data_IF_001406877278
#
_entry.id   IF_001406877278
#
_cell.length_a   1.000
_cell.length_b   1.000
_cell.length_c   1.000
_cell.angle_alpha   90.00
_cell.angle_beta   90.00
_cell.angle_gamma   90.00
#
_symmetry.space_group_name_H-M   'P 1'
#
loop_
_entity.id
_entity.type
_entity.pdbx_description
1 polymer ?
#
# COMPACT_ATOMS: atom_id res chain seq x y z
N UNK A 1 32.45 -2.19 -3.07
CA UNK A 1 31.12 -1.30 -3.62
C UNK A 1 29.93 -1.94 -2.85
N UNK A 2 29.17 -1.06 -2.10
CA UNK A 2 28.42 -1.39 -1.25
C UNK A 2 26.85 -0.61 -1.92
N UNK A 3 26.48 -1.60 -2.60
CA UNK A 3 24.75 -2.05 -3.54
C UNK A 3 24.05 -1.46 -2.02
N UNK A 4 24.22 0.00 -1.46
CA UNK A 4 22.70 -0.08 -0.91
C UNK A 4 21.31 0.60 -1.79
N UNK A 5 21.12 -1.00 -1.49
CA UNK A 5 19.58 -1.41 -2.48
C UNK A 5 18.23 -0.50 -1.41
N UNK A 6 17.49 -0.07 -2.22
CA UNK A 6 16.16 0.68 -1.79
C UNK A 6 15.77 -0.35 -0.56
N UNK A 7 15.67 0.72 0.44
CA UNK A 7 14.96 -0.11 1.54
C UNK A 7 13.08 -0.27 0.69
N UNK A 8 12.72 -1.63 1.52
CA UNK A 8 11.64 -1.86 1.33
C UNK A 8 10.43 -0.57 1.40
N UNK A 9 10.82 0.35 2.15
CA UNK A 9 10.30 1.86 2.64
C UNK A 9 10.02 2.37 1.33
N UNK A 10 8.50 2.78 1.07
CA UNK A 10 8.15 3.40 -0.23
C UNK A 10 8.04 2.86 -1.61
N UNK A 11 8.92 2.90 -1.84
CA UNK A 11 8.90 1.83 -3.72
C UNK A 11 8.60 0.64 -3.48
N UNK A 12 9.14 -0.38 -2.38
CA UNK A 12 9.07 -1.20 -2.32
C UNK A 12 7.45 -1.95 -2.51
N UNK A 13 6.70 -1.03 -1.77
CA UNK A 13 5.33 -1.53 -1.27
C UNK A 13 4.65 -1.13 -2.73
N UNK A 14 4.94 0.07 -3.32
CA UNK A 14 4.39 0.35 -4.26
C UNK A 14 4.39 -0.81 -5.03
N UNK A 15 5.97 -1.34 -6.07
CA UNK A 15 6.03 -1.96 -6.53
C UNK A 15 5.58 -3.56 -6.17
N UNK A 16 5.55 -4.08 -5.09
CA UNK A 16 4.62 -4.96 -4.30
C UNK A 16 3.43 -5.15 -5.30
N UNK A 17 2.80 -3.81 -4.54
CA UNK A 17 1.13 -3.56 -4.55
C UNK A 17 0.64 -3.56 -6.49
N UNK A 18 1.83 -2.81 -7.36
CA UNK A 18 1.96 -3.15 -8.64
C UNK A 18 2.14 -4.39 -9.42
N UNK A 19 2.98 -5.28 -8.82
CA UNK A 19 2.79 -7.02 -9.11
C UNK A 19 1.87 -7.64 -9.00
N UNK A 20 0.97 -6.92 -7.90
CA UNK A 20 -0.12 -7.76 -7.24
C UNK A 20 -1.16 -7.58 -8.41
N UNK A 21 -1.44 -6.27 -8.74
CA UNK A 21 -2.60 -5.50 -9.88
C UNK A 21 -2.05 -6.24 -11.14
N UNK A 22 -1.10 -6.57 -11.66
CA UNK A 22 -0.68 -6.98 -12.35
C UNK A 22 -0.99 -8.69 -12.97
N UNK A 23 -1.03 -9.36 -11.92
CA UNK A 23 -1.04 -10.86 -11.73
C UNK A 23 -2.76 -11.05 -11.76
N UNK A 24 -3.24 -9.94 -11.16
CA UNK A 24 -4.78 -9.84 -11.09
C UNK A 24 -5.22 -9.69 -12.28
N UNK A 25 -4.88 -8.98 -13.18
CA UNK A 25 -5.52 -8.24 -14.40
C UNK A 25 -5.19 -9.10 -15.35
N UNK A 26 -3.92 -10.00 -15.22
CA UNK A 26 -3.49 -11.08 -16.33
C UNK A 26 -4.28 -12.78 -15.92
N UNK A 27 -4.11 -12.68 -14.36
CA UNK A 27 -4.81 -14.11 -13.73
C UNK A 27 -6.15 -14.18 -14.42
N UNK A 28 -6.98 -12.83 -14.84
CA UNK A 28 -8.47 -13.31 -14.85
C UNK A 28 -9.23 -13.59 -13.46
N UNK A 29 -8.97 -12.83 -12.54
CA UNK A 29 -9.61 -12.78 -10.94
C UNK A 29 -10.57 -12.41 -10.76
N UNK A 30 -12.04 -13.20 -10.65
CA UNK A 30 -12.90 -12.20 -10.19
C UNK A 30 -13.16 -11.36 -8.79
N UNK A 31 -13.48 -10.26 -9.11
CA UNK A 31 -13.49 -9.14 -7.87
C UNK A 31 -14.10 -9.97 -6.58
N UNK A 32 -13.41 -9.79 -5.52
CA UNK A 32 -13.73 -10.22 -4.40
C UNK A 32 -12.81 -11.74 -4.04
N UNK A 33 -12.24 -12.42 -5.16
CA UNK A 33 -11.94 -13.73 -5.11
C UNK A 33 -10.29 -13.36 -4.55
N UNK A 34 -9.47 -14.34 -3.60
CA UNK A 34 -8.36 -14.22 -3.21
C UNK A 34 -7.11 -14.65 -4.05
N UNK A 35 -6.15 -15.04 -4.31
CA UNK A 35 -4.96 -14.80 -5.14
C UNK A 35 -4.59 -16.80 -4.51
N UNK A 36 -4.89 -17.06 -5.70
CA UNK A 36 -4.13 -18.53 -6.35
C UNK A 36 -2.92 -18.97 -5.11
N UNK A 37 -2.73 -20.22 -4.58
CA UNK A 37 -1.24 -20.10 -3.94
C UNK A 37 -0.03 -19.83 -5.00
N UNK A 38 -0.44 -20.31 -6.32
CA UNK A 38 0.43 -20.50 -7.66
C UNK A 38 0.98 -19.15 -7.74
N UNK A 39 -0.37 -17.99 -7.76
CA UNK A 39 0.34 -16.81 -8.25
C UNK A 39 0.38 -15.87 -7.10
N UNK A 40 0.42 -15.84 -5.61
CA UNK A 40 0.99 -15.25 -4.83
C UNK A 40 3.00 -15.96 -4.69
N UNK A 41 3.33 -16.83 -5.33
CA UNK A 41 4.81 -17.72 -5.65
C UNK A 41 4.77 -17.18 -6.83
N UNK A 42 4.38 -16.38 -7.74
CA UNK A 42 4.67 -15.98 -8.98
C UNK A 42 5.02 -14.49 -8.60
N UNK A 43 4.35 -13.32 -7.63
CA UNK A 43 4.40 -12.26 -7.47
C UNK A 43 5.73 -12.03 -6.33
N UNK A 44 5.69 -13.49 -5.47
CA UNK A 44 6.81 -12.89 -4.66
C UNK A 44 8.49 -13.20 -5.61
N UNK A 45 8.29 -14.39 -6.45
CA UNK A 45 9.40 -14.26 -7.34
C UNK A 45 9.69 -13.50 -8.01
N UNK A 46 8.53 -12.67 -8.74
CA UNK A 46 9.24 -11.53 -9.51
C UNK A 46 9.46 -10.20 -8.64
N UNK A 47 8.59 -10.27 -7.43
CA UNK A 47 9.39 -9.14 -6.47
C UNK A 47 10.61 -9.49 -5.70
N UNK A 48 11.51 -10.69 -5.60
CA UNK A 48 12.74 -10.85 -5.60
C UNK A 48 13.92 -10.46 -6.55
N UNK A 49 13.13 -10.57 -7.59
CA UNK A 49 14.32 -10.73 -9.00
C UNK A 49 14.83 -9.05 -8.71
N UNK A 50 13.35 -8.17 -8.59
CA UNK A 50 13.50 -6.62 -9.18
C UNK A 50 14.22 -6.31 -7.16
N UNK A 51 13.89 -6.68 -6.07
CA UNK A 51 14.12 -5.70 -5.08
C UNK A 51 15.24 -6.35 -3.94
N UNK A 52 15.47 -7.81 -4.54
CA UNK A 52 16.31 -8.34 -3.90
C UNK A 52 15.69 -10.10 -3.29
N UNK A 53 16.68 -11.18 -3.26
CA UNK A 53 16.01 -12.30 -3.52
C UNK A 53 16.18 -12.36 -1.55
N UNK A 54 16.55 -11.62 -1.16
CA UNK A 54 17.07 -11.91 0.69
C UNK A 54 15.76 -11.64 1.19
N UNK A 55 14.69 -11.28 0.38
CA UNK A 55 13.12 -11.31 1.48
C UNK A 55 12.85 -12.94 1.13
N UNK A 56 12.14 -13.42 2.43
CA UNK A 56 11.82 -14.43 2.64
C UNK A 56 10.42 -14.68 2.65
N UNK A 57 9.49 -15.83 2.06
CA UNK A 57 8.01 -15.62 2.45
C UNK A 57 7.61 -15.24 3.01
N UNK A 58 7.58 -15.86 4.51
CA UNK A 58 7.14 -15.33 5.65
C UNK A 58 6.81 -13.47 5.81
N UNK A 59 8.32 -12.95 5.27
CA UNK A 59 8.44 -11.43 5.33
C UNK A 59 7.03 -10.82 4.50
N UNK A 60 7.47 -11.36 3.12
CA UNK A 60 6.53 -10.92 1.97
C UNK A 60 4.95 -11.24 2.19
N UNK A 61 4.52 -12.17 3.06
CA UNK A 61 3.12 -12.34 3.58
C UNK A 61 3.07 -11.42 5.12
N UNK A 62 3.71 -11.45 5.72
CA UNK A 62 3.87 -10.24 6.78
C UNK A 62 3.44 -9.04 6.56
N UNK A 63 4.36 -8.64 5.04
CA UNK A 63 3.84 -7.33 4.79
C UNK A 63 2.94 -7.09 3.65
N UNK A 64 2.22 -8.18 3.04
CA UNK A 64 0.95 -8.16 2.37
C UNK A 64 -0.13 -8.20 3.53
N UNK A 65 0.15 -8.49 4.52
CA UNK A 65 -1.02 -8.80 5.98
C UNK A 65 -1.40 -7.36 6.23
N UNK A 66 0.35 -6.49 6.68
CA UNK A 66 0.31 -5.18 7.04
C UNK A 66 -0.04 -4.45 5.92
N UNK A 67 -0.20 -4.32 4.56
CA UNK A 67 -0.82 -3.70 3.71
C UNK A 67 -2.52 -3.58 3.81
N UNK A 68 -3.11 -5.29 3.53
CA UNK A 68 -4.32 -5.44 3.67
C UNK A 68 -5.09 -5.04 4.90
N UNK A 69 -3.99 -4.14 6.23
CA UNK A 69 -4.31 -3.87 7.31
C UNK A 69 -5.11 -2.37 7.18
N UNK A 70 -3.71 -1.55 6.50
CA UNK A 70 -3.66 -0.09 6.42
C UNK A 70 -4.38 0.05 5.18
N UNK A 71 -5.11 -1.16 3.92
CA UNK A 71 -6.39 -0.83 3.36
C UNK A 71 -7.37 -1.09 4.23
N UNK A 72 -7.61 -1.61 5.13
CA UNK A 72 -8.95 -1.73 5.55
C UNK A 72 -9.32 -0.71 6.28
N UNK A 73 -8.41 0.08 7.06
CA UNK A 73 -8.42 0.63 8.08
C UNK A 73 -8.88 2.33 7.16
N UNK A 74 -8.29 2.12 6.09
CA UNK A 74 -8.52 3.24 4.92
C UNK A 74 -10.01 3.33 4.56
N UNK A 75 -10.68 1.76 4.49
CA UNK A 75 -11.83 1.47 3.79
C UNK A 75 -12.58 1.77 4.48
N UNK A 76 -12.77 1.91 6.74
CA UNK A 76 -13.36 1.96 7.18
C UNK A 76 -13.30 3.57 7.09
N UNK A 77 -12.55 4.12 7.26
CA UNK A 77 -12.08 6.12 7.11
C UNK A 77 -13.47 6.25 6.06
N UNK A 78 -13.12 5.94 4.72
CA UNK A 78 -13.77 5.91 3.52
C UNK A 78 -15.71 5.95 3.69
N UNK A 79 -16.42 5.08 4.49
CA UNK A 79 -17.48 4.13 5.20
C UNK A 79 -17.48 5.62 6.08
N UNK A 80 -17.42 6.79 7.01
CA UNK A 80 -17.98 7.01 7.17
C UNK A 80 -18.43 8.61 6.70
N UNK A 81 -19.82 8.64 6.80
CA UNK A 81 -20.30 10.15 6.74
C UNK A 81 -19.45 11.43 6.93
N UNK A 82 -19.60 11.77 5.59
CA UNK A 82 -18.78 13.22 5.71
C UNK A 82 -17.02 13.11 5.66
N UNK A 83 -16.57 11.93 5.07
CA UNK A 83 -14.95 12.23 4.57
C UNK A 83 -15.16 11.88 3.56
N UNK A 84 -14.36 12.56 2.56
CA UNK A 84 -13.86 12.52 1.49
C UNK A 84 -12.70 12.40 0.90
N UNK A 85 -12.35 11.65 -0.30
CA UNK A 85 -10.66 11.64 -0.75
C UNK A 85 -11.06 11.90 -2.49
N UNK A 86 -9.83 13.04 -2.31
CA UNK A 86 -9.52 13.65 -3.75
C UNK A 86 -8.63 12.83 -4.49
N UNK A 87 -8.71 11.74 -5.37
CA UNK A 87 -8.19 10.86 -5.75
C UNK A 87 -6.87 11.69 -6.56
N UNK A 88 -7.08 12.86 -7.44
CA UNK A 88 -6.50 13.43 -8.06
C UNK A 88 -5.08 14.38 -6.94
N UNK A 89 -5.80 14.46 -6.18
CA UNK A 89 -4.25 15.27 -5.39
C UNK A 89 -3.62 13.94 -3.77
N UNK A 90 -4.46 12.63 -4.31
CA UNK A 90 -4.14 11.81 -3.28
C UNK A 90 -4.77 12.67 -1.64
N UNK A 91 -5.82 13.51 -1.77
CA UNK A 91 -5.97 13.93 -0.23
C UNK A 91 -7.40 13.82 0.30
N UNK A 92 -7.19 13.33 1.71
CA UNK A 92 -8.22 13.12 2.39
C UNK A 92 -8.86 14.17 3.07
N UNK A 93 -9.97 14.67 2.85
CA UNK A 93 -10.92 15.72 3.60
C UNK A 93 -12.04 15.37 4.09
N UNK A 94 -12.63 16.42 5.04
CA UNK A 94 -14.19 16.14 5.46
C UNK A 94 -13.80 16.73 7.15
N UNK A 95 -14.62 15.78 7.61
CA UNK A 95 -14.55 16.00 9.28
C UNK A 95 -13.26 15.88 9.91
N UNK A 96 -12.83 16.97 10.35
CA UNK A 96 -11.60 17.66 10.87
C UNK A 96 -11.35 16.65 12.44
N UNK A 97 -12.30 16.52 12.92
CA UNK A 97 -12.35 16.06 14.64
C UNK A 97 -12.23 14.29 14.11
N UNK A 98 -12.62 13.77 13.29
CA UNK A 98 -12.48 12.51 13.12
C UNK A 98 -10.67 12.02 12.65
N UNK A 99 -10.87 12.92 11.56
CA UNK A 99 -9.27 12.75 10.97
C UNK A 99 -8.12 13.18 12.21
N UNK A 100 -8.43 13.85 13.41
CA UNK A 100 -7.55 14.25 13.96
C UNK A 100 -7.22 13.46 14.78
N UNK A 101 -8.54 12.72 15.11
CA UNK A 101 -8.46 11.60 16.57
C UNK A 101 -7.70 10.39 15.96
N UNK A 102 -8.25 10.22 14.65
CA UNK A 102 -7.14 8.28 14.19
C UNK A 102 -6.07 8.90 13.80
N UNK A 103 -5.53 10.40 12.63
CA UNK A 103 -4.18 10.00 12.78
C UNK A 103 -3.05 10.93 13.89
N UNK A 104 -4.01 11.03 14.99
CA UNK A 104 -3.01 12.06 16.19
C UNK A 104 -2.10 13.18 15.17
N UNK A 105 -2.62 14.21 14.70
CA UNK A 105 -2.99 14.92 13.57
C UNK A 105 -2.57 15.99 14.81
N UNK A 106 -1.34 16.69 14.81
CA UNK A 106 -0.50 17.69 15.84
C UNK A 106 -1.21 18.87 14.73
N UNK A 107 -2.02 19.70 15.13
CA UNK A 107 -1.79 20.95 13.90
C UNK A 107 -1.57 21.48 12.84
N UNK A 108 -0.25 21.33 13.14
CA UNK A 108 1.23 21.87 12.74
C UNK A 108 1.32 20.69 11.50
N UNK A 109 1.09 19.81 11.29
CA UNK A 109 2.03 18.34 10.48
C UNK A 109 0.45 18.57 9.23
N UNK A 110 -0.11 19.48 8.62
CA UNK A 110 -1.28 19.20 7.65
C UNK A 110 -0.63 19.33 6.34
N UNK A 111 0.57 20.41 6.37
CA UNK A 111 1.57 20.16 5.53
C UNK A 111 2.26 19.67 4.66
N UNK A 112 2.85 18.86 5.14
CA UNK A 112 3.80 17.99 5.49
C UNK A 112 3.71 16.50 5.22
N UNK A 113 2.28 15.66 4.97
CA UNK A 113 1.67 14.58 5.25
C UNK A 113 1.24 14.80 3.87
N UNK A 114 1.02 15.44 3.39
CA UNK A 114 0.70 15.82 1.93
C UNK A 114 2.06 15.34 0.96
N UNK A 115 3.39 15.02 1.12
CA UNK A 115 4.40 14.75 0.48
C UNK A 115 5.03 13.41 0.63
N UNK A 116 4.44 12.53 2.01
CA UNK A 116 5.40 11.39 1.99
C UNK A 116 4.39 10.53 1.48
N UNK A 117 3.18 10.94 0.57
CA UNK A 117 2.75 9.86 -0.08
C UNK A 117 3.50 9.24 -1.33
N UNK A 118 4.07 8.71 -2.05
CA UNK A 118 4.84 8.19 -3.20
C UNK A 118 3.80 9.05 -4.19
N UNK A 119 4.81 10.10 -4.92
CA UNK A 119 4.08 10.20 -6.48
C UNK A 119 3.85 8.91 -7.27
N UNK A 120 2.81 8.48 -7.55
CA UNK A 120 2.80 7.47 -9.11
C UNK A 120 2.33 8.06 -10.08
N UNK A 121 3.52 7.42 -11.08
CA UNK A 121 3.00 8.42 -12.45
C UNK A 121 3.09 7.12 -12.98
#
# INVERSE_FOLDING_TARGET
MTNIFPPYRGQGEVHFLKLMAEEIENGGYAPGLTFRSESMLCVFRKFRIVCCPIYSDCFLKIKIKQIKKKYQEFSELMSQDAIYWNKKNNVVYGNMKLLSEKYNVKKKKIVSIVNEFPLIY
#
